data_IF_148701964376
#
_entry.id   IF_148701964376
#
_cell.length_a   1.000
_cell.length_b   1.000
_cell.length_c   1.000
_cell.angle_alpha   90.00
_cell.angle_beta   90.00
_cell.angle_gamma   90.00
#
_symmetry.space_group_name_H-M   'P 1'
#
loop_
_entity.id
_entity.type
_entity.pdbx_description
1 polymer ?
#
# COMPACT_ATOMS: atom_id res chain seq x y z
N UNK A 1 8.77 -60.59 -5.62
CA UNK A 1 7.63 -59.99 -6.20
C UNK A 1 6.55 -59.22 -5.52
N UNK A 2 7.49 -57.74 -5.21
CA UNK A 2 7.16 -56.33 -5.27
C UNK A 2 7.47 -55.16 -5.69
N UNK A 3 7.70 -55.40 -6.95
CA UNK A 3 8.18 -54.45 -7.75
C UNK A 3 7.18 -53.73 -9.00
N UNK A 4 5.97 -53.70 -9.12
CA UNK A 4 4.78 -53.41 -9.95
C UNK A 4 3.62 -52.61 -9.97
N UNK A 5 3.74 -51.41 -8.46
CA UNK A 5 2.64 -50.91 -8.29
C UNK A 5 3.32 -49.43 -8.05
N UNK A 6 4.68 -48.72 -8.26
CA UNK A 6 4.63 -47.35 -8.47
C UNK A 6 4.98 -46.66 -9.50
N UNK A 7 4.20 -47.08 -10.78
CA UNK A 7 4.44 -46.10 -12.29
C UNK A 7 3.03 -45.46 -12.38
N UNK A 8 1.80 -45.41 -11.74
CA UNK A 8 0.65 -45.32 -11.93
C UNK A 8 0.26 -43.69 -11.44
N UNK A 9 0.66 -43.02 -10.29
CA UNK A 9 0.80 -42.12 -9.57
C UNK A 9 1.23 -40.99 -10.41
N UNK A 10 2.24 -40.85 -11.12
CA UNK A 10 3.28 -39.71 -11.63
C UNK A 10 2.86 -39.48 -13.02
N UNK A 11 1.58 -39.23 -13.53
CA UNK A 11 0.63 -39.09 -14.95
C UNK A 11 0.48 -38.37 -14.76
N UNK A 12 -0.48 -37.95 -13.53
CA UNK A 12 -1.65 -37.38 -13.22
C UNK A 12 -1.75 -35.71 -13.22
N UNK A 13 -0.20 -35.32 -12.81
CA UNK A 13 -0.22 -34.31 -12.63
C UNK A 13 0.37 -33.00 -13.47
N UNK A 14 1.09 -33.74 -14.93
CA UNK A 14 0.98 -32.81 -16.10
C UNK A 14 0.30 -32.04 -16.58
N UNK A 15 -0.65 -32.34 -16.41
CA UNK A 15 -1.63 -31.98 -17.50
C UNK A 15 -2.58 -31.24 -17.33
N UNK A 16 -2.48 -30.42 -15.94
CA UNK A 16 -3.17 -28.98 -15.28
C UNK A 16 -2.40 -27.73 -15.59
N UNK A 17 -1.55 -27.64 -16.17
CA UNK A 17 -0.91 -26.23 -16.33
C UNK A 17 -0.98 -25.75 -17.87
N UNK A 18 -2.01 -25.89 -18.30
CA UNK A 18 -2.55 -25.51 -20.00
C UNK A 18 -3.47 -24.22 -19.70
N UNK A 19 -4.00 -24.10 -18.48
CA UNK A 19 -5.44 -23.05 -18.44
C UNK A 19 -4.46 -21.74 -17.65
N UNK A 20 -3.21 -21.30 -17.27
CA UNK A 20 -2.56 -20.42 -16.94
C UNK A 20 -2.52 -19.15 -17.73
N UNK A 21 -2.54 -19.86 -19.39
CA UNK A 21 -2.20 -18.70 -20.46
C UNK A 21 -3.07 -18.54 -21.25
N UNK A 22 -4.60 -18.36 -20.33
CA UNK A 22 -5.33 -18.10 -21.44
C UNK A 22 -5.67 -16.60 -21.16
N UNK A 23 -5.74 -16.66 -19.92
CA UNK A 23 -6.22 -15.12 -18.87
C UNK A 23 -5.41 -13.95 -19.63
N UNK A 24 -4.12 -13.74 -20.06
CA UNK A 24 -3.09 -12.98 -20.58
C UNK A 24 -3.36 -12.65 -21.69
N UNK A 25 -3.92 -13.36 -23.07
CA UNK A 25 -4.31 -13.02 -24.27
C UNK A 25 -5.64 -12.97 -24.43
N UNK A 26 -6.61 -12.88 -23.16
CA UNK A 26 -8.13 -12.48 -23.46
C UNK A 26 -7.81 -11.01 -22.91
N UNK A 27 -6.71 -10.64 -22.33
CA UNK A 27 -6.63 -9.10 -21.93
C UNK A 27 -6.13 -8.44 -23.17
N UNK A 28 -5.40 -9.01 -23.98
CA UNK A 28 -5.04 -8.08 -24.96
C UNK A 28 -5.94 -7.44 -26.61
N UNK A 29 -6.90 -8.29 -26.56
CA UNK A 29 -7.85 -7.17 -27.03
C UNK A 29 -8.92 -6.42 -27.08
N UNK A 30 -8.67 -6.04 -25.82
CA UNK A 30 -9.70 -5.33 -25.37
C UNK A 30 -8.90 -3.52 -25.47
N UNK A 31 -8.10 -3.35 -25.86
CA UNK A 31 -8.01 -1.54 -26.35
C UNK A 31 -8.05 -1.57 -27.37
N UNK A 32 -9.32 -0.63 -28.00
CA UNK A 32 -9.85 -0.40 -28.13
C UNK A 32 -10.99 0.20 -27.99
N UNK A 33 -10.81 1.60 -28.03
CA UNK A 33 -12.74 2.28 -27.73
C UNK A 33 -13.13 2.23 -26.29
N UNK A 34 -12.90 3.11 -25.21
CA UNK A 34 -13.83 3.36 -24.26
C UNK A 34 -14.82 3.86 -24.97
N UNK A 35 -16.21 3.51 -24.93
CA UNK A 35 -17.36 4.62 -24.85
C UNK A 35 -17.03 5.47 -23.96
N UNK A 36 -17.23 6.72 -24.62
CA UNK A 36 -17.42 7.80 -23.71
C UNK A 36 -18.77 7.31 -22.84
N UNK A 37 -18.47 7.07 -21.53
CA UNK A 37 -20.00 7.07 -20.60
C UNK A 37 -20.56 8.28 -19.82
N UNK A 38 -21.25 8.65 -20.86
CA UNK A 38 -22.28 9.47 -20.80
C UNK A 38 -23.12 8.74 -19.27
N UNK A 39 -22.67 9.03 -18.49
CA UNK A 39 -23.51 7.95 -17.15
C UNK A 39 -23.18 9.02 -16.00
N UNK A 40 -23.65 9.09 -15.14
CA UNK A 40 -23.27 9.51 -13.63
C UNK A 40 -23.35 8.29 -12.83
N UNK A 41 -21.82 7.29 -12.95
CA UNK A 41 -21.62 6.44 -12.31
C UNK A 41 -21.32 6.44 -10.67
N UNK A 42 -22.00 5.88 -9.97
CA UNK A 42 -21.71 5.57 -8.64
C UNK A 42 -20.26 5.81 -8.44
N UNK A 43 -19.60 6.55 -7.27
CA UNK A 43 -18.25 6.53 -7.20
C UNK A 43 -18.00 5.61 -7.11
N UNK A 44 -18.48 4.14 -6.02
CA UNK A 44 -17.87 3.02 -6.12
C UNK A 44 -18.61 1.81 -7.11
N UNK A 45 -19.02 2.30 -7.83
CA UNK A 45 -19.20 1.69 -8.98
C UNK A 45 -18.09 1.03 -9.50
N UNK A 46 -17.61 -0.33 -9.83
CA UNK A 46 -16.71 -0.90 -10.28
C UNK A 46 -17.13 -1.28 -11.79
N UNK A 47 -16.09 -1.14 -13.07
CA UNK A 47 -16.43 -1.84 -14.01
C UNK A 47 -15.87 -3.14 -13.97
N UNK A 48 -16.40 -3.83 -14.89
CA UNK A 48 -16.47 -5.63 -14.84
C UNK A 48 -14.83 -5.77 -14.63
N UNK A 49 -14.12 -5.28 -15.01
CA UNK A 49 -12.31 -5.68 -15.21
C UNK A 49 -12.05 -5.38 -13.64
N UNK A 50 -12.60 -4.06 -13.01
CA UNK A 50 -12.05 -3.98 -11.80
C UNK A 50 -13.01 -4.97 -10.99
N UNK A 51 -13.92 -5.51 -10.90
CA UNK A 51 -14.95 -6.58 -10.08
C UNK A 51 -13.95 -7.89 -10.46
N UNK A 52 -13.51 -8.41 -11.38
CA UNK A 52 -12.95 -9.41 -11.65
C UNK A 52 -11.39 -9.21 -10.60
N UNK A 53 -10.64 -8.36 -10.84
CA UNK A 53 -9.71 -7.62 -9.70
C UNK A 53 -9.92 -7.75 -8.60
N UNK A 54 -11.02 -7.03 -7.91
CA UNK A 54 -11.22 -7.31 -6.69
C UNK A 54 -11.45 -8.99 -6.53
N UNK A 55 -12.43 -9.46 -7.16
CA UNK A 55 -12.74 -10.83 -6.46
C UNK A 55 -10.95 -11.70 -6.35
N UNK A 56 -10.28 -11.54 -7.89
CA UNK A 56 -9.08 -12.44 -7.55
C UNK A 56 -8.25 -12.08 -6.26
N UNK A 57 -8.10 -10.83 -5.95
CA UNK A 57 -7.33 -9.98 -4.81
C UNK A 57 -8.10 -10.38 -3.22
N UNK A 58 -9.37 -10.99 -2.96
CA UNK A 58 -10.23 -11.38 -2.12
C UNK A 58 -10.15 -12.60 -1.71
N UNK A 59 -9.96 -13.85 -3.02
CA UNK A 59 -9.19 -14.83 -2.95
C UNK A 59 -8.19 -15.34 -2.59
N UNK A 60 -6.93 -14.56 -3.15
CA UNK A 60 -5.45 -14.30 -2.55
C UNK A 60 -5.55 -14.03 -1.31
N UNK A 61 -5.87 -13.18 -0.63
CA UNK A 61 -6.05 -12.10 0.34
C UNK A 61 -6.63 -13.50 1.52
N UNK A 62 -7.93 -14.04 1.50
CA UNK A 62 -8.27 -15.15 2.27
C UNK A 62 -7.85 -16.54 2.29
N UNK A 63 -7.84 -16.88 1.48
CA UNK A 63 -6.64 -18.50 0.80
C UNK A 63 -5.38 -18.67 0.82
N UNK A 64 -4.75 -17.19 0.60
CA UNK A 64 -3.29 -17.55 0.95
C UNK A 64 -2.60 -16.71 2.25
N UNK A 65 -3.13 -15.15 2.17
CA UNK A 65 -2.95 -14.52 3.19
C UNK A 65 -3.12 -14.49 4.42
N UNK A 66 -4.96 -14.96 4.72
CA UNK A 66 -5.60 -15.40 6.07
C UNK A 66 -5.10 -16.50 6.68
N UNK A 67 -4.41 -17.85 6.47
CA UNK A 67 -4.06 -18.70 7.42
C UNK A 67 -2.70 -18.07 8.00
N UNK A 68 -1.92 -17.01 7.12
CA UNK A 68 -0.38 -16.79 7.86
C UNK A 68 -0.60 -15.55 8.24
N UNK A 69 -1.60 -14.70 8.95
CA UNK A 69 -1.71 -13.43 9.37
C UNK A 69 -0.92 -13.54 10.77
N UNK A 70 -1.80 -14.49 11.79
CA UNK A 70 -1.29 -14.66 13.16
C UNK A 70 0.30 -14.90 13.18
N UNK A 71 0.85 -15.93 12.50
CA UNK A 71 1.86 -16.41 11.81
C UNK A 71 2.50 -15.15 12.02
N UNK A 72 2.86 -13.92 10.89
CA UNK A 72 3.30 -13.02 10.47
C UNK A 72 3.15 -12.10 11.37
N UNK A 73 1.99 -11.82 12.50
CA UNK A 73 2.47 -10.73 13.38
C UNK A 73 3.28 -11.06 14.70
N UNK A 74 2.62 -12.49 14.88
CA UNK A 74 3.84 -13.28 16.34
C UNK A 74 5.43 -13.24 15.85
N UNK A 75 5.90 -13.27 14.57
CA UNK A 75 7.06 -13.25 14.44
C UNK A 75 8.14 -11.40 14.00
N UNK A 76 6.83 -11.06 13.31
CA UNK A 76 6.88 -9.80 13.13
C UNK A 76 7.95 -9.77 11.56
N UNK A 77 7.38 -10.74 10.80
CA UNK A 77 7.64 -10.51 9.66
C UNK A 77 6.59 -10.96 8.79
N UNK A 78 6.82 -11.10 7.25
CA UNK A 78 6.38 -10.92 5.94
C UNK A 78 6.79 -12.35 5.75
N UNK A 79 5.85 -13.44 5.45
CA UNK A 79 6.18 -14.91 4.72
C UNK A 79 6.44 -14.15 3.56
N UNK A 80 7.64 -14.79 2.81
CA UNK A 80 8.02 -14.75 1.92
C UNK A 80 7.60 -15.28 0.57
N UNK A 81 7.09 -16.60 1.03
CA UNK A 81 5.56 -17.37 0.45
C UNK A 81 4.17 -16.09 -0.30
N UNK A 82 4.12 -15.16 0.51
CA UNK A 82 3.36 -14.02 0.44
C UNK A 82 3.98 -12.85 -0.69
N UNK A 83 5.36 -12.52 -0.47
CA UNK A 83 5.90 -11.12 -1.26
C UNK A 83 5.77 -12.21 -2.52
N UNK A 84 6.25 -13.51 -2.88
CA UNK A 84 6.17 -13.92 -4.25
C UNK A 84 4.54 -13.99 -4.13
N UNK A 85 3.85 -14.62 -3.77
CA UNK A 85 2.27 -14.53 -4.35
C UNK A 85 1.57 -13.19 -4.86
N UNK A 86 2.47 -11.88 -4.09
CA UNK A 86 1.83 -10.54 -4.77
C UNK A 86 2.36 -10.49 -6.37
N UNK A 87 4.28 -11.05 -6.64
CA UNK A 87 4.60 -11.04 -7.30
C UNK A 87 3.65 -11.91 -8.88
N UNK A 88 3.27 -13.11 -8.68
CA UNK A 88 2.94 -14.27 -9.15
C UNK A 88 1.39 -13.51 -9.38
N UNK A 89 0.49 -12.66 -8.31
CA UNK A 89 -0.38 -12.67 -9.02
C UNK A 89 -0.42 -10.90 -9.95
N UNK A 90 0.34 -10.03 -10.58
CA UNK A 90 0.18 -9.13 -10.69
C UNK A 90 0.14 -8.03 -9.88
N UNK A 91 0.16 -8.27 -8.62
CA UNK A 91 -0.12 -7.15 -7.42
C UNK A 91 1.07 -6.01 -7.17
N UNK A 92 2.15 -6.50 -7.95
CA UNK A 92 3.75 -5.43 -7.64
C UNK A 92 3.39 -4.48 -8.65
N UNK A 93 2.80 -4.75 -9.78
CA UNK A 93 2.92 -3.87 -10.94
C UNK A 93 1.57 -3.15 -11.71
N UNK A 94 0.67 -2.93 -11.15
CA UNK A 94 -0.76 -3.02 -11.06
C UNK A 94 -1.08 -1.63 -12.39
N UNK A 95 -0.49 -0.30 -12.17
CA UNK A 95 -0.58 0.31 -13.15
C UNK A 95 0.52 0.75 -14.36
N UNK A 96 1.68 -0.63 -13.93
CA UNK A 96 2.92 -0.49 -15.02
C UNK A 96 2.26 -1.15 -16.06
N UNK A 97 3.03 -0.41 -17.51
CA UNK A 97 2.93 -1.01 -18.45
C UNK A 97 3.11 -2.71 -19.12
N UNK A 98 2.35 -3.43 -19.96
CA UNK A 98 2.47 -4.89 -20.17
C UNK A 98 3.50 -5.01 -21.00
N UNK A 99 4.79 -3.61 -21.76
CA UNK A 99 5.85 -4.17 -22.26
C UNK A 99 6.90 -3.78 -21.10
N UNK A 100 6.36 -3.29 -19.66
CA UNK A 100 7.79 -3.47 -18.68
C UNK A 100 7.08 -4.36 -17.67
N UNK A 101 6.33 -5.59 -17.95
CA UNK A 101 6.00 -6.99 -16.86
C UNK A 101 4.97 -6.53 -16.17
N UNK A 102 4.24 -5.33 -15.99
CA UNK A 102 2.96 -4.61 -15.61
C UNK A 102 1.30 -5.24 -16.14
N UNK A 103 0.57 -5.00 -14.88
CA UNK A 103 -0.42 -5.20 -15.27
C UNK A 103 -1.76 -4.50 -16.14
N UNK A 104 -0.90 -3.28 -16.32
CA UNK A 104 -1.40 -2.00 -17.35
C UNK A 104 -2.86 -1.95 -16.46
N UNK A 105 -3.37 -1.41 -15.51
CA UNK A 105 -4.62 -1.26 -15.02
C UNK A 105 -4.65 0.35 -14.58
N UNK A 106 -5.93 0.63 -14.16
CA UNK A 106 -5.75 1.87 -13.34
C UNK A 106 -5.55 2.09 -11.77
N UNK A 107 -5.45 2.90 -11.92
CA UNK A 107 -5.06 3.92 -10.42
C UNK A 107 -5.79 3.50 -9.29
N UNK A 108 -7.74 3.09 -9.64
CA UNK A 108 -9.01 2.55 -8.70
C UNK A 108 -8.69 1.38 -8.72
N UNK A 109 -8.13 0.40 -9.71
CA UNK A 109 -7.88 -0.73 -9.44
C UNK A 109 -6.68 -1.27 -8.85
N UNK A 110 -5.82 -0.52 -8.49
CA UNK A 110 -4.31 -0.60 -7.37
C UNK A 110 -5.35 -0.06 -5.81
N UNK A 111 -6.08 0.87 -5.78
CA UNK A 111 -6.68 1.04 -4.23
C UNK A 111 -7.93 -0.10 -4.06
N UNK A 112 -8.09 -0.59 -5.09
CA UNK A 112 -9.43 -1.88 -5.16
C UNK A 112 -8.43 -3.00 -4.25
N UNK A 113 -7.36 -3.49 -4.97
CA UNK A 113 -6.23 -4.31 -4.21
C UNK A 113 -5.57 -3.91 -3.19
N UNK A 114 -5.76 -2.57 -2.88
CA UNK A 114 -4.96 -2.64 -1.38
C UNK A 114 -5.85 -2.52 -0.64
N UNK A 115 -7.48 -2.14 -0.62
CA UNK A 115 -8.33 -2.26 0.28
C UNK A 115 -8.87 -3.89 0.61
N UNK A 116 -8.83 -4.47 -0.61
CA UNK A 116 -9.01 -6.24 -0.51
C UNK A 116 -7.94 -6.96 0.38
N UNK A 117 -6.90 -6.65 0.34
CA UNK A 117 -5.65 -7.05 1.09
C UNK A 117 -5.93 -6.90 2.28
N UNK A 118 -5.96 -5.15 2.77
CA UNK A 118 -6.35 -4.80 4.46
C UNK A 118 -7.73 -4.94 5.27
N UNK A 119 -8.71 -5.92 4.50
CA UNK A 119 -9.58 -6.47 5.06
C UNK A 119 -9.53 -8.02 5.82
N UNK A 120 -8.03 -8.59 5.37
CA UNK A 120 -7.23 -9.34 5.72
C UNK A 120 -6.33 -9.39 7.00
N UNK A 121 -5.38 -8.44 6.35
CA UNK A 121 -4.20 -8.00 6.85
C UNK A 121 -3.52 -6.51 6.30
N UNK A 122 -3.44 -5.84 7.27
CA UNK A 122 -3.00 -4.38 6.84
C UNK A 122 -1.64 -4.86 6.58
N UNK A 123 -0.74 -5.50 6.62
CA UNK A 123 0.86 -5.31 6.85
C UNK A 123 1.02 -5.45 5.14
N UNK A 124 0.32 -6.70 4.96
CA UNK A 124 0.37 -7.04 2.94
C UNK A 124 0.14 -6.13 2.70
N UNK A 125 -1.14 -5.16 3.14
CA UNK A 125 -1.42 -4.30 2.11
C UNK A 125 -0.72 -2.74 1.86
N UNK A 126 0.00 -2.37 2.93
CA UNK A 126 0.99 -1.34 3.01
C UNK A 126 2.09 -2.10 2.26
N UNK A 127 2.65 -2.69 2.25
CA UNK A 127 3.76 -3.57 1.01
C UNK A 127 3.42 -3.47 -0.55
N UNK A 128 2.36 -4.00 -0.64
CA UNK A 128 1.40 -3.45 -2.27
C UNK A 128 1.40 -1.95 -2.10
N UNK A 129 0.67 -1.36 -1.28
CA UNK A 129 0.64 0.30 -1.33
C UNK A 129 1.91 0.92 -1.52
N UNK A 130 2.69 0.67 -0.81
CA UNK A 130 3.96 1.88 -0.81
C UNK A 130 4.87 1.24 -2.38
N UNK A 131 4.86 -0.05 -2.45
CA UNK A 131 5.22 -0.19 -4.00
C UNK A 131 4.97 0.15 -4.91
N UNK A 132 3.56 0.26 -5.10
CA UNK A 132 2.85 0.79 -6.05
C UNK A 132 2.60 2.19 -6.38
N UNK A 133 2.22 3.06 -5.08
CA UNK A 133 1.46 4.01 -5.29
C UNK A 133 2.60 4.86 -4.98
N UNK A 134 4.09 4.82 -4.32
CA UNK A 134 5.34 5.62 -4.44
C UNK A 134 6.23 5.20 -5.24
N UNK A 135 6.94 3.83 -5.18
CA UNK A 135 8.15 3.53 -6.03
C UNK A 135 7.51 3.12 -7.64
N UNK A 136 6.35 2.49 -7.96
CA UNK A 136 6.39 2.57 -9.29
C UNK A 136 6.11 3.98 -9.92
N UNK A 137 5.11 4.12 -9.21
CA UNK A 137 4.76 5.64 -9.82
C UNK A 137 5.85 6.36 -10.34
N UNK A 138 7.22 6.85 -8.97
CA UNK A 138 7.97 7.67 -9.48
C UNK A 138 8.49 7.17 -10.66
N UNK A 139 8.60 5.89 -11.05
CA UNK A 139 9.35 5.49 -11.97
C UNK A 139 8.59 5.89 -13.21
N UNK A 140 7.52 5.35 -13.69
CA UNK A 140 6.65 5.63 -14.39
C UNK A 140 6.54 7.26 -14.28
N UNK A 141 6.74 8.15 -13.90
CA UNK A 141 6.15 9.79 -14.28
C UNK A 141 7.40 10.35 -14.16
N UNK A 142 8.90 9.94 -13.65
CA UNK A 142 10.10 10.74 -13.91
C UNK A 142 11.18 10.75 -14.00
N UNK A 143 10.96 8.88 -14.35
CA UNK A 143 12.26 8.32 -14.94
C UNK A 143 12.69 8.21 -16.55
N UNK A 144 13.68 8.24 -16.88
CA UNK A 144 14.19 8.36 -18.13
C UNK A 144 13.80 6.90 -18.65
N UNK A 145 13.57 7.15 -20.22
CA UNK A 145 12.98 5.67 -20.69
C UNK A 145 13.89 4.51 -20.28
N UNK A 146 15.52 4.92 -20.24
CA UNK A 146 16.54 3.88 -20.30
C UNK A 146 16.44 3.19 -18.53
N UNK A 147 16.13 4.66 -17.47
CA UNK A 147 15.44 3.45 -15.68
C UNK A 147 14.05 3.17 -15.82
N UNK A 148 13.20 3.61 -16.67
CA UNK A 148 12.17 2.36 -17.01
C UNK A 148 12.22 1.30 -17.22
N UNK A 149 13.13 1.17 -18.69
CA UNK A 149 13.22 0.04 -19.10
C UNK A 149 14.38 -1.19 -17.96
N UNK A 150 14.93 -0.05 -17.09
CA UNK A 150 15.68 -1.37 -15.77
C UNK A 150 15.23 -1.45 -14.98
N UNK A 151 14.68 -0.74 -14.61
CA UNK A 151 13.93 -0.62 -13.44
C UNK A 151 12.29 -1.52 -13.04
N UNK A 152 11.48 -0.94 -14.20
CA UNK A 152 10.21 -1.34 -14.10
C UNK A 152 9.44 -2.95 -14.03
N UNK A 153 10.56 -3.64 -15.25
CA UNK A 153 10.20 -5.08 -15.34
C UNK A 153 10.61 -5.49 -13.50
N UNK A 154 12.09 -5.49 -13.11
CA UNK A 154 12.31 -5.87 -11.94
C UNK A 154 11.34 -5.87 -10.91
N UNK A 155 10.89 -4.04 -10.94
CA UNK A 155 9.41 -4.17 -10.17
C UNK A 155 8.41 -4.82 -10.50
N UNK A 156 8.32 -4.93 -11.19
CA UNK A 156 6.92 -5.81 -11.57
C UNK A 156 6.55 -7.23 -11.21
N UNK A 157 8.03 -7.86 -11.43
CA UNK A 157 8.17 -9.23 -11.26
C UNK A 157 8.91 -10.02 -10.50
N UNK A 158 10.22 -9.05 -9.40
CA UNK A 158 10.77 -9.76 -8.73
C UNK A 158 11.35 -9.11 -7.78
N UNK A 159 11.63 -7.98 -7.87
CA UNK A 159 12.18 -6.92 -6.89
C UNK A 159 11.32 -6.01 -6.12
N UNK A 160 11.23 -5.83 -4.79
CA UNK A 160 10.56 -4.97 -4.01
C UNK A 160 11.32 -3.50 -3.84
N UNK A 161 11.00 -2.52 -3.96
CA UNK A 161 10.80 -1.23 -3.72
C UNK A 161 10.80 -0.78 -2.25
N UNK A 162 11.69 0.41 -1.57
CA UNK A 162 11.43 1.03 -0.97
C UNK A 162 11.76 2.81 -1.23
N UNK A 163 10.69 3.56 -0.62
CA UNK A 163 10.79 5.24 -0.42
C UNK A 163 11.44 5.86 0.53
N UNK A 164 12.78 6.38 0.25
CA UNK A 164 13.50 6.77 1.69
C UNK A 164 13.63 8.08 1.08
N UNK A 165 12.03 8.68 2.29
CA UNK A 165 12.45 10.49 2.46
C UNK A 165 12.69 10.85 3.66
N UNK A 166 11.61 10.10 5.09
CA UNK A 166 12.15 10.18 6.63
C UNK A 166 12.92 10.07 6.91
N UNK A 167 13.79 10.87 8.14
CA UNK A 167 14.89 10.90 9.11
C UNK A 167 14.68 11.20 10.54
N UNK A 168 15.61 10.95 11.53
CA UNK A 168 15.47 11.17 12.42
C UNK A 168 14.85 12.99 13.12
N UNK A 169 15.51 13.65 12.17
CA UNK A 169 14.86 14.88 12.59
C UNK A 169 13.64 15.33 11.69
N UNK A 170 13.42 15.17 10.94
CA UNK A 170 12.72 14.97 9.31
C UNK A 170 11.62 14.31 9.25
N UNK A 171 10.08 14.24 10.00
CA UNK A 171 8.84 13.65 9.66
C UNK A 171 7.83 14.12 9.03
N UNK A 172 6.89 15.39 9.57
CA UNK A 172 6.28 15.72 9.38
C UNK A 172 6.67 17.45 8.57
N UNK A 173 7.82 17.67 8.50
CA UNK A 173 8.68 18.76 8.09
C UNK A 173 10.09 18.04 7.05
N UNK A 174 8.77 17.22 6.19
CA UNK A 174 10.00 16.08 5.24
C UNK A 174 10.92 16.65 4.57
N UNK A 175 11.27 17.65 4.54
CA UNK A 175 12.33 18.30 3.66
C UNK A 175 12.90 19.25 4.04
N UNK A 176 13.34 19.40 5.57
CA UNK A 176 14.33 19.77 6.43
C UNK A 176 15.38 18.10 6.76
N UNK A 177 15.81 17.47 5.66
CA UNK A 177 16.41 15.96 5.64
C UNK A 177 17.75 16.48 5.55
N UNK A 178 18.50 15.93 6.21
CA UNK A 178 20.20 16.12 6.74
C UNK A 178 20.78 14.75 5.66
N UNK A 179 20.66 14.15 4.98
CA UNK A 179 21.10 13.23 4.12
C UNK A 179 21.50 13.77 3.06
N UNK A 180 22.89 13.63 2.52
CA UNK A 180 23.90 14.19 1.58
C UNK A 180 24.00 13.73 0.25
N UNK A 181 24.00 13.94 -0.67
CA UNK A 181 24.70 13.68 -2.64
C UNK A 181 25.44 14.43 -2.77
N UNK A 182 27.41 14.02 -2.66
CA UNK A 182 28.09 14.88 -3.37
C UNK A 182 28.08 14.34 -4.70
N UNK A 183 28.62 15.15 -5.86
CA UNK A 183 29.13 14.66 -6.60
C UNK A 183 30.59 14.97 -7.03
N UNK A 184 31.03 13.59 -7.38
CA UNK A 184 32.26 13.39 -7.83
C UNK A 184 32.63 13.14 -9.32
N UNK A 185 33.78 13.27 -9.65
CA UNK A 185 34.38 13.21 -11.42
C UNK A 185 32.98 12.18 -11.69
N UNK A 186 32.64 10.77 -11.69
CA UNK A 186 32.19 9.46 -12.59
C UNK A 186 30.87 8.79 -11.66
N UNK A 187 30.70 9.75 -10.34
CA UNK A 187 29.69 9.31 -9.10
C UNK A 187 28.77 9.95 -8.14
N UNK A 188 27.93 9.95 -7.50
CA UNK A 188 27.25 10.10 -6.34
C UNK A 188 27.80 9.67 -5.38
N UNK A 189 28.49 10.11 -4.46
CA UNK A 189 28.39 9.61 -3.34
C UNK A 189 27.16 9.92 -1.56
N UNK A 190 26.33 8.84 -1.49
CA UNK A 190 25.38 9.71 -1.05
C UNK A 190 25.61 9.10 1.08
N UNK A 191 25.56 10.31 1.62
CA UNK A 191 25.96 10.21 3.15
C UNK A 191 24.49 10.35 4.43
N UNK A 192 24.04 9.17 5.09
CA UNK A 192 23.15 10.08 6.02
C UNK A 192 22.41 8.87 6.40
N UNK A 193 20.91 8.51 6.77
CA UNK A 193 20.65 7.63 7.73
C UNK A 193 19.00 8.04 7.37
N UNK A 194 18.09 7.17 7.04
CA UNK A 194 16.63 7.18 6.54
C UNK A 194 16.15 6.68 8.14
N UNK A 195 14.52 6.59 8.39
CA UNK A 195 14.16 6.09 9.03
C UNK A 195 12.32 5.86 8.74
N UNK A 196 12.38 5.11 9.70
CA UNK A 196 10.59 4.47 9.39
C UNK A 196 10.19 3.55 7.76
N UNK A 197 11.38 3.56 7.29
CA UNK A 197 10.83 3.08 6.18
C UNK A 197 11.00 2.04 5.99
N UNK A 198 9.15 1.58 5.23
CA UNK A 198 8.27 0.75 4.99
C UNK A 198 9.11 -0.49 3.87
N UNK A 199 9.04 -1.66 3.42
CA UNK A 199 9.63 -2.33 2.78
C UNK A 199 11.23 -2.42 2.91
N UNK A 200 11.73 -1.85 3.65
CA UNK A 200 13.70 -1.68 3.26
C UNK A 200 14.02 -2.84 4.09
N UNK A 201 14.04 -3.63 4.63
CA UNK A 201 14.23 -5.31 5.19
C UNK A 201 14.31 -6.20 3.71
N UNK A 202 12.83 -5.85 2.90
CA UNK A 202 12.72 -7.13 1.56
C UNK A 202 13.55 -6.48 0.58
N UNK A 203 13.36 -4.69 0.58
CA UNK A 203 13.78 -4.37 -0.76
C UNK A 203 14.91 -4.53 -1.21
N UNK A 204 15.02 -4.83 -2.56
CA UNK A 204 16.51 -4.31 -3.28
C UNK A 204 16.57 -3.11 -3.94
N UNK A 205 15.54 -1.98 -4.45
CA UNK A 205 15.70 -0.81 -4.98
C UNK A 205 15.21 0.13 -4.53
N UNK A 206 15.86 1.17 -3.84
CA UNK A 206 15.82 2.25 -2.98
C UNK A 206 15.66 3.34 -3.88
N UNK A 207 14.46 4.13 -3.60
CA UNK A 207 14.38 5.90 -3.90
C UNK A 207 14.89 6.77 -2.54
N UNK A 208 16.06 7.10 -2.75
CA UNK A 208 16.78 7.94 -1.99
C UNK A 208 16.85 9.49 -1.90
N UNK A 209 15.96 10.21 -1.04
CA UNK A 209 15.50 11.75 -0.91
C UNK A 209 16.93 12.18 -0.43
N UNK A 210 17.89 13.08 -1.20
CA UNK A 210 19.07 13.64 -0.65
C UNK A 210 19.48 15.08 -1.33
N UNK A 211 19.82 16.02 -0.22
CA UNK A 211 19.86 17.42 -0.47
C UNK A 211 21.63 17.07 -1.63
N UNK A 212 21.64 17.87 -2.79
CA UNK A 212 23.15 17.91 -3.21
C UNK A 212 23.67 19.31 -3.08
N UNK A 213 22.54 20.27 -2.46
CA UNK A 213 23.36 21.26 -1.78
C UNK A 213 22.41 22.03 -0.40
N UNK A 214 23.11 21.92 0.84
CA UNK A 214 21.62 22.32 1.50
C UNK A 214 22.12 23.78 1.72
N UNK A 215 22.41 24.57 1.07
CA UNK A 215 21.97 26.47 1.26
C UNK A 215 20.99 26.77 0.17
N UNK A 216 20.79 25.60 -0.61
CA UNK A 216 19.86 25.94 -1.58
C UNK A 216 17.82 25.63 -1.15
N UNK A 217 17.58 25.06 0.24
CA UNK A 217 16.80 24.30 1.30
C UNK A 217 16.27 23.30 0.19
N UNK A 218 15.18 23.40 0.43
CA UNK A 218 13.92 22.14 -0.18
C UNK A 218 14.31 22.23 -2.04
N UNK A 219 15.00 23.31 -2.89
CA UNK A 219 15.81 23.20 -4.12
C UNK A 219 17.04 22.53 -4.29
N UNK A 220 17.68 22.06 -2.53
CA UNK A 220 18.36 21.18 -3.39
C UNK A 220 18.31 19.83 -3.19
N UNK A 221 17.16 19.28 -3.27
CA UNK A 221 17.16 17.99 -2.87
C UNK A 221 16.76 17.34 -4.09
N UNK A 222 17.03 16.26 -4.35
CA UNK A 222 17.43 15.38 -5.43
C UNK A 222 16.65 13.75 -5.28
N UNK A 223 16.11 13.21 -6.21
CA UNK A 223 15.77 12.19 -5.95
C UNK A 223 16.77 10.77 -6.83
N UNK A 224 17.20 9.90 -5.88
CA UNK A 224 18.32 8.71 -6.43
C UNK A 224 17.39 7.59 -6.23
N UNK A 225 18.06 6.75 -7.57
CA UNK A 225 17.67 5.38 -7.54
C UNK A 225 18.99 4.64 -6.72
N UNK A 226 19.01 3.88 -5.67
CA UNK A 226 20.16 3.21 -4.69
C UNK A 226 19.21 1.93 -4.86
N UNK A 227 20.42 0.94 -5.43
CA UNK A 227 20.45 -0.57 -5.86
C UNK A 227 21.15 -1.19 -4.53
N UNK A 228 20.25 -2.14 -3.52
CA UNK A 228 21.09 -2.48 -2.19
C UNK A 228 22.41 -2.98 -2.51
N UNK A 229 22.97 -3.54 -3.58
CA UNK A 229 24.28 -3.76 -3.18
C UNK A 229 25.30 -2.50 -3.61
N UNK A 230 24.61 -1.62 -3.87
CA UNK A 230 25.74 -0.15 -3.42
C UNK A 230 25.97 0.39 -2.50
N UNK A 231 25.82 -0.36 -1.38
CA UNK A 231 25.87 -0.94 -0.07
C UNK A 231 25.30 -0.37 1.15
N UNK A 232 23.60 -0.18 0.52
CA UNK A 232 22.95 0.11 1.60
C UNK A 232 22.68 -0.52 2.89
N UNK A 233 22.53 -0.92 3.60
CA UNK A 233 22.42 -1.01 5.46
C UNK A 233 21.15 -1.29 5.45
N UNK A 234 20.36 -2.46 6.20
CA UNK A 234 19.44 -2.03 6.95
C UNK A 234 19.66 -2.31 8.05
N UNK A 235 19.83 -0.68 9.34
CA UNK A 235 20.69 -1.28 10.26
C UNK A 235 19.38 -1.59 11.83
N UNK A 236 18.68 -1.15 11.27
CA UNK A 236 17.26 -1.50 12.50
C UNK A 236 16.02 -1.70 11.43
N UNK A 237 15.36 -2.93 12.27
CA UNK A 237 13.71 -3.00 12.36
C UNK A 237 13.26 -2.33 13.85
N UNK A 238 12.59 -1.70 13.46
CA UNK A 238 11.63 -1.08 14.47
C UNK A 238 10.63 -2.32 14.68
N UNK A 239 10.15 -2.49 16.83
CA UNK A 239 9.70 -2.83 16.98
C UNK A 239 7.98 -1.77 16.96
N UNK A 240 6.94 -2.44 16.53
CA UNK A 240 5.78 -1.77 16.08
C UNK A 240 4.47 -2.08 17.14
N UNK A 241 3.99 -1.15 17.39
CA UNK A 241 2.42 -1.90 18.00
C UNK A 241 1.15 -2.15 17.21
N UNK A 242 1.44 -2.00 15.81
CA UNK A 242 0.48 -3.00 14.85
C UNK A 242 1.33 -2.85 13.56
N UNK A 243 0.96 -3.33 12.47
CA UNK A 243 1.34 -3.61 10.89
C UNK A 243 2.54 -4.47 11.53
N UNK A 244 2.94 -5.33 11.76
CA UNK A 244 3.99 -5.92 12.74
C UNK A 244 4.86 -6.54 11.79
N UNK A 245 4.31 -7.26 10.74
CA UNK A 245 4.73 -7.92 9.92
C UNK A 245 5.34 -7.34 8.23
N UNK A 246 4.82 -5.65 8.72
CA UNK A 246 5.35 -5.01 7.61
C UNK A 246 7.01 -4.52 8.00
N UNK A 247 7.95 -5.04 7.40
CA UNK A 247 9.44 -4.25 7.50
C UNK A 247 9.49 -2.33 7.85
N UNK A 248 9.70 -2.22 8.86
CA UNK A 248 9.53 -0.37 9.06
C UNK A 248 11.55 -0.39 9.79
N UNK A 249 12.47 -0.30 8.76
CA UNK A 249 13.84 0.24 9.39
C UNK A 249 14.40 1.32 9.28
N UNK A 250 15.25 1.55 9.78
CA UNK A 250 16.36 2.61 9.78
C UNK A 250 17.41 1.95 8.70
N UNK A 251 17.53 2.83 7.80
CA UNK A 251 18.10 2.65 6.67
C UNK A 251 19.30 4.08 6.40
N UNK A 252 20.85 3.47 6.71
CA UNK A 252 22.06 4.13 6.46
C UNK A 252 22.77 4.00 5.02
N UNK A 253 23.22 5.00 4.96
CA UNK A 253 24.02 4.87 3.69
C UNK A 253 25.13 5.98 4.08
N UNK A 254 26.97 4.99 4.09
CA UNK A 254 27.79 5.28 4.29
C UNK A 254 29.01 5.44 3.02
N UNK A 255 29.63 6.46 2.57
CA UNK A 255 30.04 6.52 1.13
C UNK A 255 29.32 5.77 0.22
N UNK A 256 28.23 6.13 0.42
CA UNK A 256 27.59 4.85 -0.71
C UNK A 256 27.39 5.30 -2.41
N UNK A 257 27.84 4.94 -3.45
CA UNK A 257 28.74 5.15 -4.04
C UNK A 257 27.21 5.22 -5.45
N UNK A 258 26.65 5.83 -6.10
CA UNK A 258 25.44 5.94 -6.76
C UNK A 258 26.17 6.31 -8.18
N UNK A 259 25.92 6.04 -9.37
CA UNK A 259 26.01 6.34 -10.99
C UNK A 259 25.35 7.77 -11.22
N UNK A 260 26.39 8.42 -12.07
CA UNK A 260 25.57 9.90 -11.89
C UNK A 260 24.25 9.96 -12.64
N UNK A 261 23.79 8.92 -13.66
CA UNK A 261 22.73 8.33 -14.05
C UNK A 261 21.39 8.03 -13.21
N UNK A 262 21.62 7.63 -12.40
CA UNK A 262 20.41 7.40 -10.81
C UNK A 262 19.75 8.43 -10.30
N UNK A 263 20.05 9.57 -10.78
CA UNK A 263 19.04 11.05 -10.71
C UNK A 263 17.85 10.70 -11.56
N UNK A 264 16.84 10.75 -10.59
CA UNK A 264 15.15 10.68 -11.43
C UNK A 264 14.44 12.11 -11.44
N UNK A 265 14.56 12.56 -12.95
CA UNK A 265 13.43 13.24 -12.64
C UNK A 265 14.64 14.83 -12.44
N UNK A 266 15.79 15.04 -12.47
CA UNK A 266 16.68 15.80 -12.34
C UNK A 266 17.27 16.32 -11.38
N UNK A 267 18.52 16.85 -11.50
CA UNK A 267 19.01 17.25 -9.83
C UNK A 267 17.56 18.57 -9.19
N UNK A 268 17.45 18.58 -7.71
CA UNK A 268 17.00 19.52 -7.20
C UNK A 268 15.71 19.57 -7.57
N UNK A 269 15.10 18.76 -8.12
CA UNK A 269 13.25 18.39 -8.65
C UNK A 269 12.93 17.25 -7.37
N UNK A 270 13.66 16.72 -6.07
CA UNK A 270 13.50 15.64 -5.41
C UNK A 270 11.90 16.65 -4.56
N UNK A 271 12.24 17.63 -3.99
CA UNK A 271 11.23 18.12 -3.43
C UNK A 271 9.62 18.10 -4.47
N UNK A 272 9.34 18.13 -5.74
CA UNK A 272 7.99 18.10 -6.50
C UNK A 272 8.25 17.07 -6.86
N UNK A 273 8.95 16.53 -6.66
CA UNK A 273 8.43 14.63 -7.03
C UNK A 273 8.07 13.86 -5.73
N UNK A 274 8.38 14.03 -4.16
CA UNK A 274 8.03 13.72 -3.16
C UNK A 274 6.58 14.33 -2.71
N UNK A 275 6.20 15.62 -3.29
CA UNK A 275 5.22 16.35 -2.81
C UNK A 275 3.82 15.56 -3.89
N UNK A 276 4.14 15.66 -5.54
CA UNK A 276 3.65 15.21 -5.88
C UNK A 276 2.92 13.60 -5.46
N UNK A 277 3.55 12.58 -5.10
CA UNK A 277 3.69 11.58 -5.18
C UNK A 277 3.02 11.10 -3.99
N UNK A 278 3.70 11.59 -2.68
CA UNK A 278 2.49 11.67 -1.29
C UNK A 278 1.15 11.70 -1.41
N UNK A 279 0.97 12.62 -2.49
CA UNK A 279 -0.61 12.95 -2.67
C UNK A 279 -1.39 11.58 -3.39
N UNK A 280 -0.72 10.70 -3.80
CA UNK A 280 -1.42 9.25 -4.11
C UNK A 280 -0.99 8.49 -3.07
N UNK A 281 0.02 8.26 -2.57
CA UNK A 281 -0.03 7.62 -1.32
C UNK A 281 -1.33 7.94 -0.06
N UNK A 282 -1.44 9.14 -0.05
CA UNK A 282 -2.77 9.67 0.80
C UNK A 282 -4.01 8.51 0.34
N UNK A 283 -4.56 8.38 -1.25
CA UNK A 283 -4.99 7.69 -1.44
C UNK A 283 -4.76 6.25 -1.07
N UNK A 284 -4.02 5.65 -1.22
CA UNK A 284 -3.24 4.54 -1.22
C UNK A 284 -3.93 3.92 0.52
N UNK A 285 -3.17 4.60 1.08
CA UNK A 285 -3.66 4.19 2.97
C UNK A 285 -4.79 4.86 3.44
N UNK A 286 -5.68 5.72 2.65
CA UNK A 286 -7.03 5.54 2.74
C UNK A 286 -7.88 4.32 2.34
N UNK A 287 -7.32 3.97 1.31
CA UNK A 287 -7.35 2.45 1.02
C UNK A 287 -7.54 1.57 2.11
N UNK A 288 -6.38 1.14 2.30
CA UNK A 288 -5.97 0.09 3.36
C UNK A 288 -6.44 0.78 4.77
N UNK A 289 -6.79 1.87 5.25
CA UNK A 289 -7.59 2.35 6.26
C UNK A 289 -8.96 1.73 6.15
N UNK A 290 -9.49 2.03 5.50
CA UNK A 290 -10.69 1.46 4.94
C UNK A 290 -11.29 -0.56 4.58
N UNK A 291 -10.21 -0.47 3.96
CA UNK A 291 -9.73 -2.16 4.03
C UNK A 291 -10.16 -2.78 5.32
N UNK A 292 -9.33 -2.03 6.54
CA UNK A 292 -9.12 -2.63 7.88
C UNK A 292 -10.63 -2.56 8.79
N UNK A 293 -10.90 -0.80 8.36
CA UNK A 293 -12.27 -1.18 8.93
C UNK A 293 -13.50 -1.98 8.77
N UNK A 294 -13.17 -2.25 7.42
CA UNK A 294 -14.18 -3.21 6.78
C UNK A 294 -14.12 -5.13 7.41
N UNK A 295 -12.46 -5.03 7.22
CA UNK A 295 -12.08 -6.64 7.81
C UNK A 295 -12.22 -6.50 9.72
N UNK A 296 -12.53 -5.63 10.13
CA UNK A 296 -12.69 -5.57 11.78
C UNK A 296 -14.50 -5.78 11.81
N UNK A 297 -15.23 -4.86 10.63
CA UNK A 297 -16.37 -4.85 11.10
C UNK A 297 -16.93 -6.45 10.47
N UNK A 298 -16.12 -6.81 9.24
CA UNK A 298 -16.61 -8.56 8.89
C UNK A 298 -16.38 -9.24 9.67
N UNK A 299 -15.14 -9.44 10.66
CA UNK A 299 -14.79 -10.69 11.80
C UNK A 299 -15.74 -10.28 13.17
N UNK A 300 -16.12 -8.93 13.38
CA UNK A 300 -17.16 -9.03 14.90
C UNK A 300 -18.26 -9.11 14.96
N UNK A 301 -18.88 -8.25 13.25
CA UNK A 301 -20.20 -8.57 13.50
C UNK A 301 -21.03 -9.57 13.47
N UNK A 302 -20.79 -11.18 12.48
CA UNK A 302 -20.82 -12.28 12.38
C UNK A 302 -21.32 -12.92 14.01
N UNK A 303 -19.88 -12.67 14.90
CA UNK A 303 -19.82 -13.19 15.60
C UNK A 303 -20.81 -12.79 17.00
N UNK A 304 -21.62 -11.64 16.77
CA UNK A 304 -22.69 -11.03 17.81
C UNK A 304 -23.79 -11.45 17.38
N UNK A 305 -24.30 -12.19 16.02
CA UNK A 305 -25.18 -12.84 16.11
C UNK A 305 -25.03 -14.35 16.20
N UNK A 306 -24.05 -14.46 16.32
CA UNK A 306 -23.94 -16.06 17.09
C UNK A 306 -24.09 -16.24 18.34
N UNK A 307 -23.29 -15.23 19.23
CA UNK A 307 -23.05 -15.24 20.79
C UNK A 307 -24.81 -14.83 21.58
N UNK A 308 -25.09 -15.87 22.54
CA UNK A 308 -26.54 -15.22 23.00
C UNK A 308 -26.09 -14.84 24.09
N UNK A 309 -26.87 -14.25 24.58
CA UNK A 309 -27.08 -13.39 25.84
C UNK A 309 -28.44 -13.23 26.31
N UNK A 310 -28.89 -13.32 27.66
CA UNK A 310 -30.30 -13.10 28.27
C UNK A 310 -31.15 -13.52 26.72
N UNK A 311 -30.95 -14.78 26.58
CA UNK A 311 -31.80 -15.43 26.03
C UNK A 311 -31.86 -15.04 23.88
N UNK A 312 -31.11 -14.42 23.54
CA UNK A 312 -30.98 -13.68 22.21
C UNK A 312 -29.77 -13.60 21.76
N UNK A 313 -29.35 -13.44 20.85
CA UNK A 313 -28.18 -12.95 20.05
C UNK A 313 -28.05 -11.60 20.00
N UNK A 314 -26.60 -11.27 20.98
CA UNK A 314 -25.87 -9.69 21.43
C UNK A 314 -26.26 -9.06 20.42
N UNK A 315 -26.29 -8.92 18.99
CA UNK A 315 -26.35 -8.49 17.80
C UNK A 315 -27.56 -8.08 18.18
N UNK A 316 -29.11 -8.54 18.42
CA UNK A 316 -30.15 -8.35 18.29
C UNK A 316 -30.65 -7.22 19.25
N UNK A 317 -29.89 -6.72 20.39
CA UNK A 317 -29.88 -5.50 21.22
C UNK A 317 -29.67 -4.26 20.49
N UNK A 318 -31.22 -3.64 20.70
CA UNK A 318 -31.17 -2.40 19.72
C UNK A 318 -29.58 -1.51 20.17
N UNK A 319 -29.45 -1.14 21.49
CA UNK A 319 -27.88 -0.59 21.74
C UNK A 319 -26.64 -1.08 20.77
N UNK A 320 -26.87 -2.49 20.16
CA UNK A 320 -25.47 -3.12 19.51
C UNK A 320 -25.64 -2.63 18.16
N UNK A 321 -26.91 -2.82 17.58
CA UNK A 321 -27.08 -3.19 16.46
C UNK A 321 -27.38 -0.98 15.79
N UNK A 322 -27.57 -0.67 16.97
CA UNK A 322 -27.31 0.70 16.83
C UNK A 322 -25.80 1.31 16.13
N UNK A 323 -25.00 0.75 17.20
CA UNK A 323 -23.59 0.68 17.37
C UNK A 323 -23.03 0.22 16.12
N UNK A 324 -23.39 -0.66 15.39
CA UNK A 324 -23.28 -1.38 14.00
C UNK A 324 -23.50 -0.94 12.74
N UNK A 325 -24.50 -0.40 13.06
CA UNK A 325 -25.42 0.48 11.90
C UNK A 325 -24.47 2.34 11.37
N UNK A 326 -24.22 2.79 12.64
CA UNK A 326 -23.61 3.46 13.02
C UNK A 326 -22.11 3.74 12.06
N UNK A 327 -21.30 2.63 12.79
CA UNK A 327 -20.21 2.32 11.91
C UNK A 327 -20.32 1.66 10.68
N UNK A 328 -21.46 1.13 10.01
CA UNK A 328 -21.15 0.54 8.60
C UNK A 328 -21.65 2.19 8.01
N UNK A 329 -22.67 3.11 8.66
CA UNK A 329 -22.22 4.16 7.42
C UNK A 329 -21.18 4.88 7.56
N UNK A 330 -20.54 4.90 8.31
CA UNK A 330 -18.98 6.22 8.41
C UNK A 330 -17.91 4.84 7.85
N UNK A 331 -17.91 3.91 7.23
CA UNK A 331 -17.48 2.79 6.70
C UNK A 331 -17.82 3.18 5.10
N UNK A 332 -18.83 3.68 4.79
CA UNK A 332 -19.65 3.58 3.56
C UNK A 332 -19.07 5.12 3.10
N UNK A 333 -19.51 5.86 3.91
CA UNK A 333 -18.71 7.69 3.59
C UNK A 333 -17.15 7.65 3.74
N UNK A 334 -16.03 7.02 4.61
CA UNK A 334 -14.91 6.59 4.08
C UNK A 334 -15.03 6.32 2.50
N UNK A 335 -15.91 4.75 2.16
CA UNK A 335 -15.40 4.49 0.80
C UNK A 335 -15.56 5.71 0.00
N UNK A 336 -16.83 6.13 -0.09
CA UNK A 336 -16.82 7.38 -1.24
C UNK A 336 -15.87 8.25 -1.19
N UNK A 337 -15.20 9.11 -0.19
CA UNK A 337 -14.46 9.71 -0.23
C UNK A 337 -12.97 9.09 -0.86
N UNK A 338 -12.98 7.88 -0.44
CA UNK A 338 -11.48 6.95 -1.11
C UNK A 338 -11.51 7.06 -2.53
N UNK A 339 -12.61 6.61 -2.77
CA UNK A 339 -12.65 6.32 -4.38
C UNK A 339 -13.52 7.89 -5.28
N UNK A 340 -13.73 8.87 -4.48
CA UNK A 340 -13.98 9.79 -5.37
C UNK A 340 -12.47 10.61 -5.46
N UNK A 341 -11.98 10.29 -4.47
CA UNK A 341 -10.02 10.61 -4.60
C UNK A 341 -9.39 9.81 -5.87
N UNK A 342 -9.76 8.78 -5.70
CA UNK A 342 -9.23 7.89 -6.93
C UNK A 342 -9.71 8.35 -8.30
N UNK A 343 -11.02 7.90 -8.49
CA UNK A 343 -11.40 8.76 -10.19
C UNK A 343 -10.53 10.16 -10.47
N UNK A 344 -10.43 10.98 -9.13
CA UNK A 344 -10.13 12.44 -9.37
C UNK A 344 -8.82 12.05 -10.28
N UNK A 345 -8.10 11.76 -9.47
CA UNK A 345 -6.67 11.43 -9.68
C UNK A 345 -7.09 10.69 -11.62
N UNK A 346 -7.32 9.56 -11.62
CA UNK A 346 -7.53 8.82 -13.13
C UNK A 346 -7.56 9.95 -13.84
N UNK A 347 -9.03 10.90 -13.71
CA UNK A 347 -9.41 11.90 -14.86
C UNK A 347 -8.47 13.41 -14.70
N UNK A 348 -7.76 12.69 -14.19
CA UNK A 348 -6.40 14.10 -14.48
C UNK A 348 -7.00 15.26 -13.44
N UNK A 349 -7.70 15.75 -12.61
CA UNK A 349 -8.45 16.19 -11.99
C UNK A 349 -7.67 16.71 -10.46
N UNK A 350 -7.54 17.78 -10.11
CA UNK A 350 -7.01 18.58 -8.91
C UNK A 350 -7.73 17.48 -7.83
N UNK A 351 -6.57 17.09 -6.84
CA UNK A 351 -7.28 15.88 -6.05
C UNK A 351 -6.56 15.89 -4.68
N UNK A 352 -5.92 16.65 -4.51
CA UNK A 352 -5.06 17.00 -3.10
C UNK A 352 -5.93 17.23 -1.68
N UNK A 353 -7.13 18.25 -1.83
CA UNK A 353 -8.03 18.51 -0.74
C UNK A 353 -8.78 16.50 -0.70
N UNK A 354 -9.16 16.24 -2.01
CA UNK A 354 -9.63 15.28 -1.64
C UNK A 354 -9.38 13.64 -1.08
N UNK A 355 -7.56 13.52 -1.25
CA UNK A 355 -7.06 12.77 -1.03
C UNK A 355 -6.42 13.21 0.43
N UNK A 356 -6.40 14.51 0.86
CA UNK A 356 -6.39 14.78 2.50
C UNK A 356 -7.71 14.40 3.17
N UNK A 357 -8.62 14.53 2.46
CA UNK A 357 -9.97 14.05 3.28
C UNK A 357 -10.12 12.40 3.26
N UNK A 358 -9.93 12.18 2.19
CA UNK A 358 -10.18 10.61 2.09
C UNK A 358 -9.36 9.90 3.27
N UNK A 359 -7.84 10.31 3.44
CA UNK A 359 -7.05 9.54 4.54
C UNK A 359 -7.09 10.01 6.10
N UNK A 360 -7.69 11.53 6.08
CA UNK A 360 -7.80 11.68 7.48
C UNK A 360 -8.80 10.91 7.82
N UNK A 361 -10.27 10.63 7.14
CA UNK A 361 -11.77 10.49 7.71
C UNK A 361 -11.21 8.65 7.83
N UNK A 362 -10.66 8.16 6.73
CA UNK A 362 -10.43 6.22 7.02
C UNK A 362 -9.28 6.22 7.85
N UNK A 363 -8.83 7.05 8.46
CA UNK A 363 -8.04 6.71 9.61
C UNK A 363 -8.90 6.86 11.03
N UNK A 364 -9.73 7.69 10.47
CA UNK A 364 -10.53 8.33 12.24
C UNK A 364 -11.60 6.66 12.47
N UNK A 365 -12.35 6.46 11.10
CA UNK A 365 -13.09 5.20 11.03
C UNK A 365 -12.63 4.44 11.23
N UNK A 366 -11.25 3.77 10.94
CA UNK A 366 -11.01 2.48 11.04
C UNK A 366 -10.22 2.34 12.53
N UNK A 367 -10.28 3.40 13.18
CA UNK A 367 -9.94 3.49 14.82
C UNK A 367 -11.06 3.44 15.53
N UNK A 368 -12.01 3.77 14.99
CA UNK A 368 -13.55 3.62 15.47
C UNK A 368 -13.77 2.34 15.22
N UNK A 369 -13.77 2.09 14.21
CA UNK A 369 -14.77 0.67 13.60
C UNK A 369 -13.94 -0.92 14.56
N UNK A 370 -12.22 -0.55 14.42
CA UNK A 370 -11.91 -1.74 15.22
C UNK A 370 -11.73 -1.39 16.34
N UNK A 371 -11.97 -0.53 17.24
CA UNK A 371 -12.30 -0.50 18.91
C UNK A 371 -13.38 -0.86 19.33
N UNK A 372 -14.34 -0.66 18.27
CA UNK A 372 -16.00 -1.25 18.03
C UNK A 372 -16.20 -2.35 18.08
N UNK A 373 -15.38 -3.48 17.23
CA UNK A 373 -15.17 -4.69 16.85
C UNK A 373 -15.11 -5.23 18.22
N UNK A 374 -13.79 -5.18 18.77
CA UNK A 374 -13.47 -5.35 20.06
C UNK A 374 -14.67 -5.14 21.22
N UNK A 375 -15.40 -4.30 21.55
CA UNK A 375 -16.29 -4.28 22.18
C UNK A 375 -17.53 -5.05 22.09
N UNK A 376 -17.48 -5.32 20.63
CA UNK A 376 -18.79 -6.04 20.30
C UNK A 376 -18.68 -7.53 20.75
N UNK A 377 -17.27 -7.67 20.47
CA UNK A 377 -16.65 -9.39 20.39
C UNK A 377 -16.47 -10.09 21.75
N UNK A 378 -16.36 -8.59 22.54
CA UNK A 378 -16.24 -8.50 24.51
C UNK A 378 -14.69 -9.22 24.85
N UNK A 379 -14.64 -10.00 25.34
CA UNK A 379 -13.60 -11.17 25.81
C UNK A 379 -12.71 -11.97 24.76
N UNK A 380 -13.47 -12.09 23.95
CA UNK A 380 -12.89 -12.84 22.64
C UNK A 380 -12.36 -12.24 21.95
N UNK A 381 -12.97 -10.72 22.18
CA UNK A 381 -12.15 -9.38 20.64
C UNK A 381 -11.13 -8.87 21.39
N UNK A 382 -11.18 -9.21 23.01
CA UNK A 382 -9.69 -8.83 23.32
C UNK A 382 -8.85 -9.80 23.45
N UNK A 383 -8.51 -11.11 23.31
CA UNK A 383 -8.12 -12.02 23.21
C UNK A 383 -7.06 -11.60 21.86
N UNK A 384 -6.22 -12.38 21.39
CA UNK A 384 -5.34 -12.66 20.57
C UNK A 384 -6.02 -14.08 19.56
N UNK A 385 -6.53 -14.68 20.07
CA UNK A 385 -6.92 -16.23 19.48
C UNK A 385 -8.19 -15.57 18.37
N UNK A 386 -8.75 -14.52 18.57
CA UNK A 386 -9.78 -14.37 17.13
C UNK A 386 -8.71 -13.41 15.84
N UNK A 387 -7.47 -12.69 16.35
CA UNK A 387 -7.00 -11.76 15.71
C UNK A 387 -8.14 -10.55 15.37
N UNK A 388 -9.04 -10.02 16.05
CA UNK A 388 -10.24 -9.10 16.01
C UNK A 388 -9.35 -7.95 16.62
N UNK A 389 -8.13 -7.80 17.87
CA UNK A 389 -7.54 -6.79 18.22
C UNK A 389 -6.35 -6.32 17.74
N UNK A 390 -5.89 -7.20 16.52
CA UNK A 390 -4.97 -6.68 15.73
C UNK A 390 -5.48 -5.86 14.72
N UNK A 391 -6.76 -5.73 14.45
CA UNK A 391 -7.05 -4.53 13.26
C UNK A 391 -6.74 -3.35 14.31
N UNK A 392 -7.26 -3.62 15.63
CA UNK A 392 -7.27 -1.76 16.31
C UNK A 392 -5.76 -1.51 16.40
N UNK A 393 -4.69 -2.25 16.81
CA UNK A 393 -3.03 -2.10 16.39
C UNK A 393 -2.86 -1.58 15.56
N UNK A 394 -2.99 -2.34 14.54
CA UNK A 394 -3.18 -1.81 13.21
C UNK A 394 -3.55 -0.61 12.81
N UNK A 395 -4.58 0.14 13.29
CA UNK A 395 -5.21 1.15 13.33
C UNK A 395 -4.66 2.37 13.09
N UNK A 396 -3.92 2.53 14.63
CA UNK A 396 -3.32 3.34 14.74
C UNK A 396 -2.16 4.02 14.10
N UNK A 397 -1.47 3.11 13.00
CA UNK A 397 -0.42 3.95 11.88
C UNK A 397 -1.21 5.10 11.21
N UNK A 398 -2.15 4.86 10.89
CA UNK A 398 -3.11 5.52 10.14
C UNK A 398 -3.19 7.47 10.20
N UNK A 399 -3.36 7.61 11.47
CA UNK A 399 -3.00 8.91 12.04
C UNK A 399 -2.17 9.29 12.00
N UNK A 400 -0.69 8.82 11.95
CA UNK A 400 0.40 8.84 11.72
C UNK A 400 1.16 9.44 10.26
N UNK A 401 1.44 7.97 9.62
CA UNK A 401 2.78 8.22 8.42
C UNK A 401 2.03 8.67 7.05
N UNK A 402 2.67 8.96 5.94
CA UNK A 402 1.75 9.27 5.12
C UNK A 402 1.32 10.31 5.26
N UNK A 403 2.23 11.39 5.90
CA UNK A 403 1.32 12.80 6.95
C UNK A 403 0.46 12.12 7.98
N UNK A 404 1.03 13.39 9.27
CA UNK A 404 -0.24 12.96 10.32
C UNK A 404 -1.28 13.72 9.80
N UNK A 405 -2.55 13.08 10.96
CA UNK A 405 -4.13 13.74 10.74
C UNK A 405 -3.75 14.87 10.92
N UNK A 406 -2.86 15.73 11.70
CA UNK A 406 -2.56 17.28 11.38
C UNK A 406 -2.22 18.03 10.24
N UNK A 407 -1.39 17.17 9.61
CA UNK A 407 -1.10 17.69 8.32
C UNK A 407 -2.10 17.40 7.30
N UNK A 408 -3.18 16.50 7.17
CA UNK A 408 -4.11 16.52 6.27
C UNK A 408 -5.28 17.40 6.72
N UNK A 409 -5.30 17.60 7.89
CA UNK A 409 -6.02 18.93 8.25
C UNK A 409 -5.77 20.01 7.68
N UNK A 410 -4.58 20.49 8.11
CA UNK A 410 -3.74 21.85 7.56
C UNK A 410 -3.88 22.09 5.91
N UNK A 411 -4.02 20.42 5.20
CA UNK A 411 -4.17 20.69 3.76
C UNK A 411 -5.64 20.87 3.29
N UNK A 412 -6.07 20.86 4.11
CA UNK A 412 -7.74 21.11 4.03
C UNK A 412 -7.91 22.52 4.17
N UNK A 413 -7.61 22.86 5.47
CA UNK A 413 -7.73 24.20 5.85
C UNK A 413 -7.25 25.14 4.89
N UNK A 414 -5.64 24.77 4.12
CA UNK A 414 -5.45 25.84 3.01
C UNK A 414 -6.15 25.81 1.82
N UNK A 415 -7.08 24.94 1.69
CA UNK A 415 -7.71 24.69 0.42
C UNK A 415 -8.86 25.86 0.79
N UNK A 416 -9.62 25.47 1.87
CA UNK A 416 -10.61 26.45 2.84
C UNK A 416 -10.51 27.34 2.41
N UNK A 417 -9.41 27.99 3.06
CA UNK A 417 -8.62 29.51 3.02
C UNK A 417 -9.03 29.93 1.77
N UNK A 418 -7.80 29.31 0.84
CA UNK A 418 -8.09 29.55 -1.01
C UNK A 418 -9.43 30.12 -1.36
N UNK A 419 -10.31 29.24 -0.87
CA UNK A 419 -11.41 29.17 -1.59
C UNK A 419 -12.47 30.58 -0.95
N UNK A 420 -12.33 30.92 0.17
CA UNK A 420 -12.81 31.89 0.70
C UNK A 420 -12.20 33.14 1.37
N UNK A 421 -11.05 33.03 0.93
CA UNK A 421 -10.33 34.74 0.96
C UNK A 421 -9.95 35.15 -0.80
#
# INVERSE_FOLDING_TARGET
MAALLRSTALRSIATKRVSANVSSQALRSFSSTRPAHEGINSLHTFTEEEEMLRESVKRFAVDIVGPKVREMDENESMDPAIIKGLFDQGLMGIETSADHGGSESSFTAAIIAIEELAKIDPSVSVMCDVHNTLVNTIFRKYATKAQQDQYLPQLSESKLGSFCLSETSSGSDAFALQTRATKKDDHWVINGSKMWITNSKEAEIFLVFATVDPSLGYKGITCFVVDKEMGVEIAKKEQKLGIKASSTCTVNFDEVKVPLDNVIGGIGKGYKIAIEILNEGRIGIAGQMLGLAQGAFDKAVPYTYQRKQFGKPVGEFQGMAFQMAEVAVEIEAARLLTYNAARRKEEGKEFTKEAAMAKYYASVVAQKASGSAIEWAGGVGFTRETGIEKFWRDSKIGAIYEGTSNIQLNTIAKFIQKQYS
#
